data_IF_187260739721
#
_entry.id   IF_187260739721
#
_cell.length_a   1.000
_cell.length_b   1.000
_cell.length_c   1.000
_cell.angle_alpha   90.00
_cell.angle_beta   90.00
_cell.angle_gamma   90.00
#
_symmetry.space_group_name_H-M   'P 1'
#
loop_
_entity.id
_entity.type
_entity.pdbx_description
1 polymer ?
#
# COMPACT_ATOMS: atom_id res chain seq x y z
N UNK A 1 12.92 -1.88 25.62
CA UNK A 1 13.64 -1.16 24.45
C UNK A 1 12.32 -0.35 24.20
N UNK A 2 12.35 0.33 23.53
CA UNK A 2 11.34 1.49 23.24
C UNK A 2 11.31 1.52 21.59
N UNK A 3 10.46 0.45 20.75
CA UNK A 3 10.15 0.73 19.66
C UNK A 3 10.10 1.79 18.70
N UNK A 4 11.28 2.14 17.73
CA UNK A 4 11.29 3.33 17.43
C UNK A 4 10.41 2.98 15.92
N UNK A 5 9.23 3.17 16.05
CA UNK A 5 8.08 3.20 15.25
C UNK A 5 8.51 3.85 13.77
N UNK A 6 8.88 5.12 14.00
CA UNK A 6 9.28 5.59 12.85
C UNK A 6 10.37 5.36 12.19
N UNK A 7 11.32 4.68 13.34
CA UNK A 7 13.09 4.28 12.06
C UNK A 7 12.76 2.60 11.00
N UNK A 8 11.45 2.04 11.60
CA UNK A 8 11.01 0.42 11.25
C UNK A 8 9.96 0.59 10.01
N UNK A 9 10.70 0.21 9.25
CA UNK A 9 9.54 -0.18 7.80
C UNK A 9 8.70 -1.39 7.56
N UNK A 10 7.52 -1.45 8.13
CA UNK A 10 6.88 -2.89 8.03
C UNK A 10 6.42 -3.32 7.26
N UNK A 11 7.12 -4.86 6.36
CA UNK A 11 6.46 -4.84 5.47
C UNK A 11 5.39 -5.90 5.37
N UNK A 12 4.04 -5.82 4.95
CA UNK A 12 2.71 -6.64 5.20
C UNK A 12 2.76 -7.20 3.70
N UNK A 13 2.24 -8.71 3.80
CA UNK A 13 1.98 -9.69 3.00
C UNK A 13 0.91 -10.71 3.10
N UNK A 14 0.05 -10.36 1.86
CA UNK A 14 -1.58 -11.41 2.55
C UNK A 14 -1.65 -11.16 0.99
N UNK A 15 -3.31 -12.32 1.07
CA UNK A 15 -4.20 -11.94 0.25
C UNK A 15 -5.41 -11.28 0.64
N UNK A 16 -5.56 -10.75 -1.04
CA UNK A 16 -7.23 -9.79 -0.36
C UNK A 16 -8.04 -10.54 -1.39
N UNK A 17 -9.55 -10.55 -0.72
CA UNK A 17 -10.47 -11.35 -1.08
C UNK A 17 -11.19 -10.46 -0.96
N UNK A 18 -12.44 -10.94 -2.23
CA UNK A 18 -13.48 -10.55 -2.39
C UNK A 18 -14.62 -11.27 -1.58
N UNK A 19 -15.11 -10.65 -0.55
CA UNK A 19 -16.63 -11.21 0.31
C UNK A 19 -17.76 -11.30 -0.59
N UNK A 20 -18.19 -12.52 -1.44
CA UNK A 20 -19.05 -13.06 -1.78
C UNK A 20 -20.52 -12.58 -1.12
N UNK A 21 -21.15 -11.92 -1.18
CA UNK A 21 -22.65 -11.94 -0.70
C UNK A 21 -23.31 -12.93 -1.24
N UNK A 22 -23.29 -13.99 -0.15
CA UNK A 22 -24.27 -15.53 -0.45
C UNK A 22 -25.38 -15.38 -1.00
N UNK A 23 -25.92 -15.33 -2.05
CA UNK A 23 -27.34 -14.94 -2.83
C UNK A 23 -28.36 -15.51 -2.26
N UNK A 24 -28.62 -15.42 -0.71
CA UNK A 24 -29.77 -15.50 -0.04
C UNK A 24 -30.41 -13.78 -0.26
N UNK A 25 -31.40 -13.57 -1.08
CA UNK A 25 -32.25 -12.04 -0.82
C UNK A 25 -32.56 -12.09 0.73
N UNK A 26 -32.32 -10.95 1.07
CA UNK A 26 -33.09 -10.14 2.25
C UNK A 26 -33.03 -8.54 1.47
N UNK A 27 -34.20 -8.29 0.91
CA UNK A 27 -34.39 -6.96 1.10
C UNK A 27 -35.01 -6.36 3.12
N UNK A 28 -34.40 -5.77 3.31
CA UNK A 28 -34.52 -5.30 4.23
C UNK A 28 -33.37 -3.60 4.41
N UNK A 29 -33.85 -2.72 4.76
CA UNK A 29 -32.55 -1.57 4.33
C UNK A 29 -31.75 -1.22 5.71
N UNK A 30 -30.59 -1.39 5.53
CA UNK A 30 -29.29 -0.50 6.28
C UNK A 30 -28.55 -0.11 4.52
N UNK A 31 -28.95 0.93 3.97
CA UNK A 31 -28.05 1.65 3.18
C UNK A 31 -27.06 2.09 3.35
N UNK A 32 -25.65 1.02 3.08
CA UNK A 32 -24.29 0.70 3.52
C UNK A 32 -23.55 0.70 2.15
N UNK A 33 -23.96 1.77 1.17
CA UNK A 33 -23.04 1.88 0.05
C UNK A 33 -23.11 0.63 -1.23
N UNK A 34 -22.65 1.67 -2.55
CA UNK A 34 -22.73 0.57 -2.90
C UNK A 34 -21.16 -0.39 -3.98
N UNK A 35 -20.66 -0.33 -2.45
CA UNK A 35 -19.18 -1.18 -2.04
C UNK A 35 -19.10 -2.73 -2.34
N UNK A 36 -17.54 -2.65 -2.98
CA UNK A 36 -17.51 -4.09 -2.79
C UNK A 36 -16.89 -4.47 -1.33
N UNK A 37 -17.58 -5.19 -0.38
CA UNK A 37 -16.71 -5.92 0.91
C UNK A 37 -15.45 -6.73 0.43
N UNK A 38 -14.41 -6.61 1.02
CA UNK A 38 -12.79 -6.87 1.20
C UNK A 38 -12.63 -7.43 2.17
N UNK A 39 -11.85 -8.18 2.86
CA UNK A 39 -11.00 -9.20 3.41
C UNK A 39 -9.42 -8.82 3.03
N UNK A 40 -8.49 -8.20 3.66
CA UNK A 40 -6.99 -8.83 3.62
C UNK A 40 -6.55 -9.30 4.74
N UNK A 41 -5.67 -10.21 4.33
CA UNK A 41 -5.16 -11.14 5.70
C UNK A 41 -3.91 -11.75 5.44
N UNK A 42 -3.24 -12.25 6.34
CA UNK A 42 -1.39 -12.22 6.20
C UNK A 42 -0.69 -12.12 7.50
N UNK A 43 0.43 -12.24 7.30
CA UNK A 43 1.25 -11.97 8.11
C UNK A 43 2.40 -10.09 7.84
N UNK A 44 3.16 -10.03 8.42
CA UNK A 44 3.90 -8.49 8.31
C UNK A 44 5.22 -8.86 8.98
N UNK A 45 6.43 -7.91 8.81
CA UNK A 45 7.59 -8.15 9.48
C UNK A 45 7.74 -6.66 9.29
N UNK A 46 8.77 -6.41 10.46
CA UNK A 46 9.34 -5.25 10.96
C UNK A 46 11.15 -5.27 10.18
N UNK A 47 11.07 -3.96 9.72
CA UNK A 47 12.55 -4.24 9.26
C UNK A 47 13.34 -2.77 10.13
N UNK A 48 14.08 -3.01 10.84
CA UNK A 48 14.91 -1.58 12.04
C UNK A 48 15.60 -1.17 10.48
N UNK A 49 15.19 -0.28 9.54
CA UNK A 49 15.59 -0.08 8.10
C UNK A 49 15.52 1.54 8.34
N UNK A 50 15.90 2.86 8.47
CA UNK A 50 15.96 3.98 7.73
C UNK A 50 15.81 4.10 6.57
N UNK A 51 16.68 3.22 6.21
CA UNK A 51 16.74 3.10 4.36
C UNK A 51 16.10 1.73 3.39
N UNK A 52 14.83 2.83 3.54
CA UNK A 52 13.59 1.27 2.48
C UNK A 52 14.46 0.90 1.07
N UNK A 53 15.71 1.41 0.72
CA UNK A 53 16.43 0.26 -0.42
C UNK A 53 17.01 -0.57 0.00
N UNK A 54 17.50 -1.06 1.15
CA UNK A 54 17.98 -2.04 2.07
C UNK A 54 16.60 -3.10 2.59
N UNK A 55 15.91 -2.92 1.87
CA UNK A 55 14.50 -3.59 2.62
C UNK A 55 14.32 -4.71 1.57
N UNK A 56 14.59 -5.91 1.24
CA UNK A 56 14.25 -6.76 0.15
C UNK A 56 12.37 -7.32 0.71
N UNK A 57 11.95 -7.33 -0.51
CA UNK A 57 10.44 -8.21 -0.35
C UNK A 57 10.71 -9.32 0.62
N UNK A 58 9.92 -9.64 1.27
CA UNK A 58 9.56 -10.62 2.21
C UNK A 58 9.86 -12.28 1.62
N UNK A 59 10.88 -13.28 2.22
CA UNK A 59 10.63 -14.56 1.20
C UNK A 59 9.76 -15.57 2.02
N UNK A 60 9.00 -15.88 1.27
CA UNK A 60 8.23 -17.06 1.38
C UNK A 60 8.87 -18.55 1.15
N UNK A 61 8.53 -19.49 1.78
CA UNK A 61 8.87 -20.68 1.32
C UNK A 61 7.86 -21.26 0.19
N UNK A 62 8.19 -22.39 -0.77
CA UNK A 62 7.67 -22.96 -1.52
C UNK A 62 6.61 -23.35 -2.10
N UNK A 63 5.96 -24.10 0.10
CA UNK A 63 4.84 -24.86 0.16
C UNK A 63 3.90 -23.19 1.25
N UNK A 64 4.46 -22.52 1.71
CA UNK A 64 3.87 -21.46 2.84
C UNK A 64 2.94 -20.31 2.25
N UNK A 65 1.81 -20.33 2.85
CA UNK A 65 0.50 -19.54 2.35
C UNK A 65 1.30 -17.67 2.65
N UNK A 66 1.24 -17.70 4.04
CA UNK A 66 1.86 -16.57 4.25
C UNK A 66 3.51 -16.54 4.32
N UNK A 67 3.91 -14.95 4.67
CA UNK A 67 5.54 -14.73 5.24
C UNK A 67 5.82 -15.77 6.27
N UNK A 68 6.86 -16.55 6.61
CA UNK A 68 7.13 -16.84 8.60
C UNK A 68 7.64 -15.90 8.81
N UNK A 69 6.51 -15.41 9.71
CA UNK A 69 6.29 -14.33 11.07
C UNK A 69 4.96 -14.93 12.14
N UNK A 70 5.77 -14.51 13.33
CA UNK A 70 4.69 -14.41 14.26
C UNK A 70 3.40 -13.61 14.22
N UNK A 71 3.52 -12.60 13.57
CA UNK A 71 2.72 -11.17 13.83
C UNK A 71 1.73 -11.41 12.25
N UNK A 72 0.64 -11.96 12.43
CA UNK A 72 -0.46 -11.96 11.42
C UNK A 72 -1.45 -10.38 11.54
N UNK A 73 -2.35 -10.75 10.48
CA UNK A 73 -3.53 -9.73 10.83
C UNK A 73 -4.50 -9.80 9.71
N UNK A 74 -5.87 -9.91 10.24
CA UNK A 74 -6.68 -9.91 9.31
C UNK A 74 -7.70 -8.61 9.70
N UNK A 75 -7.58 -8.10 8.31
CA UNK A 75 -8.63 -6.44 8.44
C UNK A 75 -9.65 -6.40 6.90
N UNK A 76 -10.69 -6.07 7.88
CA UNK A 76 -12.03 -5.98 6.37
C UNK A 76 -12.40 -4.89 6.20
N UNK A 77 -12.95 -4.62 4.97
CA UNK A 77 -13.29 -3.33 5.00
C UNK A 77 -14.10 -3.15 3.29
N UNK A 78 -14.87 -1.83 2.86
CA UNK A 78 -15.37 -2.37 1.91
C UNK A 78 -14.61 -1.12 0.71
N UNK A 79 -14.37 -1.48 -0.37
CA UNK A 79 -13.72 -0.67 -1.75
C UNK A 79 -15.33 -0.05 -2.26
N UNK A 80 -14.98 1.21 -2.67
CA UNK A 80 -15.77 1.75 -3.23
C UNK A 80 -15.00 2.41 -4.55
N UNK A 81 -15.52 2.32 -6.09
CA UNK A 81 -14.60 2.75 -7.22
C UNK A 81 -15.04 4.15 -6.95
N UNK A 82 -14.22 4.84 -7.74
CA UNK A 82 -14.12 6.02 -8.11
C UNK A 82 -15.25 6.60 -9.11
N UNK A 83 -15.81 7.73 -9.89
CA UNK A 83 -16.36 8.14 -10.45
C UNK A 83 -15.64 8.34 -11.97
N UNK A 84 -16.06 8.25 -12.96
CA UNK A 84 -15.56 8.85 -14.42
C UNK A 84 -16.14 10.27 -14.19
N UNK A 85 -17.40 10.70 -13.87
CA UNK A 85 -18.19 11.66 -14.13
C UNK A 85 -17.26 12.89 -13.21
N UNK A 86 -16.93 12.95 -12.30
CA UNK A 86 -16.25 13.73 -11.39
C UNK A 86 -14.97 14.13 -12.75
N UNK A 87 -14.56 13.59 -13.71
CA UNK A 87 -13.64 13.89 -14.58
C UNK A 87 -14.05 15.43 -15.70
N UNK A 88 -13.47 16.80 -14.87
CA UNK A 88 -13.89 17.60 -15.63
C UNK A 88 -12.77 18.00 -16.77
N UNK A 89 -13.41 18.06 -18.01
CA UNK A 89 -12.35 18.03 -19.19
C UNK A 89 -10.94 18.70 -19.02
N UNK A 90 -10.24 18.50 -18.08
CA UNK A 90 -8.60 18.84 -18.13
C UNK A 90 -8.21 17.86 -19.38
N UNK A 91 -7.16 18.51 -19.83
CA UNK A 91 -7.00 17.82 -21.04
C UNK A 91 -5.74 17.12 -20.58
N UNK A 92 -5.72 16.13 -21.44
CA UNK A 92 -4.99 14.37 -21.60
C UNK A 92 -3.15 14.63 -21.02
N UNK A 93 -3.11 14.88 -19.94
CA UNK A 93 -1.58 14.94 -19.31
C UNK A 93 -2.12 13.68 -19.04
N UNK A 94 -1.25 12.73 -19.47
CA UNK A 94 -1.15 11.09 -19.07
C UNK A 94 -0.41 11.06 -17.76
N UNK A 95 -0.88 11.09 -16.29
CA UNK A 95 -0.51 11.06 -15.08
C UNK A 95 0.20 9.78 -15.66
N UNK A 96 0.68 9.33 -14.38
CA UNK A 96 1.82 7.74 -14.88
C UNK A 96 0.91 6.75 -13.51
N UNK A 97 0.19 6.02 -13.96
CA UNK A 97 -0.78 5.05 -12.92
C UNK A 97 -2.44 5.49 -13.34
N UNK A 98 -2.46 6.28 -14.15
CA UNK A 98 -4.04 6.85 -14.01
C UNK A 98 -4.08 8.03 -13.36
N UNK A 99 -5.62 8.87 -13.21
CA UNK A 99 -6.30 9.29 -11.74
C UNK A 99 -6.67 9.20 -11.06
N UNK A 100 -6.51 9.40 -10.20
CA UNK A 100 -6.57 8.85 -8.32
C UNK A 100 -8.53 8.66 -8.81
N UNK A 101 -8.95 9.85 -9.38
CA UNK A 101 -10.66 9.68 -9.16
C UNK A 101 -10.88 8.17 -9.78
N UNK A 102 -9.95 7.50 -10.33
CA UNK A 102 -10.68 6.40 -11.15
C UNK A 102 -10.40 5.07 -10.14
N UNK A 103 -9.71 4.58 -9.23
CA UNK A 103 -9.28 4.16 -8.39
C UNK A 103 -10.24 3.78 -7.41
N UNK A 104 -10.19 2.25 -6.83
CA UNK A 104 -10.75 2.17 -5.83
C UNK A 104 -10.17 2.66 -4.68
N UNK A 105 -11.01 3.27 -4.00
CA UNK A 105 -10.28 3.40 -2.08
C UNK A 105 -11.03 2.50 -1.63
N UNK A 106 -10.23 1.91 -0.63
CA UNK A 106 -10.63 0.61 0.41
C UNK A 106 -10.50 0.83 1.81
N UNK A 107 -12.03 1.20 2.42
CA UNK A 107 -11.40 1.83 3.74
C UNK A 107 -11.63 -0.04 5.05
N UNK A 108 -10.06 0.43 4.69
CA UNK A 108 -9.56 -1.11 5.47
C UNK A 108 -9.40 -1.33 7.59
N UNK A 109 -10.38 -0.73 8.00
CA UNK A 109 -10.61 -0.31 8.94
C UNK A 109 -11.15 -1.52 10.25
N UNK A 110 -11.59 -2.56 9.68
CA UNK A 110 -12.58 -3.45 10.22
C UNK A 110 -12.21 -5.08 10.53
N UNK A 111 -12.32 -6.17 11.54
CA UNK A 111 -11.57 -6.59 11.31
C UNK A 111 -10.91 -7.33 13.14
N UNK A 112 -10.70 -8.09 13.21
CA UNK A 112 -9.47 -8.60 14.24
C UNK A 112 -8.19 -7.48 14.23
N UNK A 113 -8.16 -7.02 13.36
CA UNK A 113 -6.61 -6.29 13.40
C UNK A 113 -4.86 -6.75 13.24
N UNK A 114 -4.28 -6.37 13.97
CA UNK A 114 -2.95 -7.26 13.56
C UNK A 114 -2.48 -7.31 14.88
N UNK A 115 -1.29 -8.20 14.87
CA UNK A 115 -0.77 -8.93 16.23
C UNK A 115 0.64 -7.86 16.07
N UNK A 116 0.57 -7.76 17.42
CA UNK A 116 2.17 -6.74 17.58
C UNK A 116 2.98 -7.33 19.12
N UNK A 117 3.89 -8.19 18.55
CA UNK A 117 4.61 -8.41 20.21
C UNK A 117 5.28 -6.83 21.03
N UNK A 118 4.51 -7.27 22.11
CA UNK A 118 5.33 -6.33 23.19
C UNK A 118 5.51 -7.21 24.15
N UNK A 119 6.94 -7.08 24.50
CA UNK A 119 7.39 -8.03 25.83
C UNK A 119 6.90 -9.74 25.57
N UNK A 120 6.27 -10.25 26.32
CA UNK A 120 6.17 -11.23 26.34
C UNK A 120 4.36 -11.51 25.93
N UNK A 121 3.67 -11.03 25.41
CA UNK A 121 2.41 -10.66 25.17
C UNK A 121 2.38 -10.48 23.63
N UNK A 122 1.40 -11.04 22.82
CA UNK A 122 1.03 -10.54 21.80
C UNK A 122 -0.41 -9.80 22.08
N UNK A 123 -0.05 -8.33 21.73
CA UNK A 123 -1.56 -7.42 21.61
C UNK A 123 -1.74 -6.92 20.50
N UNK A 124 -3.70 -7.23 20.29
CA UNK A 124 -4.32 -6.58 18.82
C UNK A 124 -4.17 -5.06 19.04
N UNK A 125 -4.09 -4.59 17.86
CA UNK A 125 -3.99 -3.25 16.78
C UNK A 125 -4.80 -2.90 16.32
N UNK A 126 -5.51 -1.88 15.76
CA UNK A 126 -6.04 -1.74 14.71
C UNK A 126 -5.96 -0.07 14.25
N UNK A 127 -6.14 -0.19 13.05
CA UNK A 127 -5.74 1.71 12.18
C UNK A 127 -7.00 2.01 12.62
N UNK A 128 -6.95 3.19 12.48
CA UNK A 128 -8.10 4.26 12.66
C UNK A 128 -8.54 4.68 11.69
N UNK A 129 -8.02 5.10 10.45
CA UNK A 129 -8.07 5.09 9.20
C UNK A 129 -6.70 4.17 8.40
N UNK A 130 -7.38 3.83 7.62
CA UNK A 130 -6.44 2.79 6.87
C UNK A 130 -7.02 3.06 5.28
N UNK A 131 -6.99 4.10 4.59
CA UNK A 131 -7.38 4.22 2.86
C UNK A 131 -6.61 3.84 2.28
N UNK A 132 -6.84 2.45 1.00
CA UNK A 132 -5.91 1.78 0.56
C UNK A 132 -6.75 2.12 -1.12
N UNK A 133 -5.47 2.22 -1.89
CA UNK A 133 -6.23 2.95 -3.44
C UNK A 133 -5.68 1.52 -4.40
N UNK A 134 -6.15 1.19 -4.72
CA UNK A 134 -6.16 0.07 -5.89
C UNK A 134 -6.44 0.62 -7.53
N UNK A 135 -5.84 0.03 -8.22
CA UNK A 135 -6.53 -0.06 -9.73
C UNK A 135 -7.11 -1.18 -9.99
N UNK A 136 -7.29 -1.71 -9.64
CA UNK A 136 -8.46 -3.01 -9.33
C UNK A 136 -7.88 -3.52 -7.84
N UNK A 137 -9.63 -4.37 -7.92
CA UNK A 137 -9.24 -5.15 -6.94
C UNK A 137 -9.02 -6.56 -7.06
N UNK A 138 -8.84 -7.19 -8.53
CA UNK A 138 -8.34 -8.48 -9.10
C UNK A 138 -7.31 -8.46 -9.76
N UNK A 139 -6.53 -9.80 -9.64
CA UNK A 139 -4.85 -9.36 -10.09
C UNK A 139 -5.47 -9.97 -11.86
N UNK A 140 -5.26 -8.64 -12.72
CA UNK A 140 -5.45 -9.38 -14.36
C UNK A 140 -4.97 -10.12 -15.06
N UNK A 141 -3.25 -10.27 -14.59
CA UNK A 141 -1.89 -10.75 -15.13
C UNK A 141 -1.81 -9.83 -16.20
N UNK A 142 -1.81 -8.34 -16.53
CA UNK A 142 -1.30 -7.36 -17.16
C UNK A 142 0.32 -7.20 -16.51
N UNK A 143 0.91 -7.98 -17.16
CA UNK A 143 2.61 -7.87 -16.97
C UNK A 143 3.35 -6.68 -18.19
N UNK A 144 2.76 -6.43 -18.91
CA UNK A 144 3.03 -5.21 -19.47
C UNK A 144 2.68 -3.77 -18.65
N UNK A 145 1.33 -3.41 -18.07
CA UNK A 145 1.27 -1.94 -17.41
C UNK A 145 1.72 -2.75 -16.12
N UNK A 146 3.02 -3.02 -15.15
CA UNK A 146 3.11 -3.23 -13.98
C UNK A 146 2.68 -1.97 -12.99
N UNK A 147 2.74 -0.83 -13.70
CA UNK A 147 2.47 0.26 -12.88
C UNK A 147 0.82 0.37 -12.32
N UNK A 148 -0.15 -0.80 -13.47
CA UNK A 148 -1.57 -0.98 -12.20
C UNK A 148 -1.72 -1.76 -11.60
N UNK A 149 -0.59 -2.38 -10.84
CA UNK A 149 -0.03 -3.44 -10.12
C UNK A 149 -0.21 -2.70 -8.94
N UNK A 150 0.46 -1.60 -8.62
CA UNK A 150 1.09 -0.52 -7.63
C UNK A 150 -0.18 0.16 -6.47
N UNK A 151 0.31 0.08 -5.48
CA UNK A 151 -0.76 0.16 -4.30
C UNK A 151 -0.39 0.95 -3.39
N UNK A 152 -1.29 1.71 -2.61
CA UNK A 152 -1.08 3.04 -2.28
C UNK A 152 -1.86 3.17 -0.96
N UNK A 153 -1.76 3.45 0.47
CA UNK A 153 -2.46 3.83 1.58
C UNK A 153 -2.02 4.94 2.22
N UNK A 154 -2.88 5.40 3.14
CA UNK A 154 -2.67 6.60 3.82
C UNK A 154 -3.59 6.08 5.01
N UNK A 155 -2.93 6.34 6.47
CA UNK A 155 -3.41 5.65 7.07
C UNK A 155 -2.64 6.40 8.78
N UNK A 156 -3.58 5.82 9.56
CA UNK A 156 -3.31 6.51 11.05
C UNK A 156 -3.88 5.39 12.26
N UNK A 157 -3.23 5.13 12.87
CA UNK A 157 -3.51 4.52 14.40
C UNK A 157 -3.04 5.53 15.60
N UNK A 158 -2.80 4.21 16.73
CA UNK A 158 -2.33 5.20 18.11
C UNK A 158 -0.68 5.47 18.31
N UNK A 159 0.11 4.82 16.91
CA UNK A 159 1.43 4.79 16.63
C UNK A 159 1.23 6.05 15.61
N UNK A 160 0.81 6.87 14.99
CA UNK A 160 0.42 7.77 14.12
C UNK A 160 0.32 7.97 12.94
N UNK A 161 0.32 8.98 12.32
CA UNK A 161 0.24 8.58 11.09
C UNK A 161 0.91 7.62 10.11
N UNK A 162 0.86 7.00 8.85
CA UNK A 162 1.76 6.15 7.91
C UNK A 162 1.49 6.07 6.37
N UNK A 163 2.49 6.36 5.96
CA UNK A 163 1.90 5.92 4.50
C UNK A 163 2.57 4.38 4.28
N UNK A 164 1.97 3.84 3.08
CA UNK A 164 2.22 2.84 2.67
C UNK A 164 2.37 2.66 1.16
N UNK A 165 3.06 2.01 0.85
CA UNK A 165 3.40 1.67 -0.63
C UNK A 165 3.66 0.12 -0.88
N UNK A 166 3.02 -0.53 -2.28
CA UNK A 166 3.61 -2.10 -2.47
C UNK A 166 2.82 -2.15 -4.12
N UNK A 167 2.96 -3.16 -3.93
CA UNK A 167 1.95 -3.77 -5.15
C UNK A 167 0.49 -5.16 -4.89
N UNK A 168 0.35 -5.47 -6.33
CA UNK A 168 -0.69 -6.65 -6.18
C UNK A 168 0.29 -7.55 -7.15
N UNK A 169 -0.04 -8.86 -6.73
CA UNK A 169 0.81 -10.07 -7.62
C UNK A 169 -0.36 -10.88 -8.07
N UNK A 170 0.27 -11.59 -8.44
CA UNK A 170 -0.18 -13.39 -8.72
C UNK A 170 -0.99 -13.64 -7.74
N UNK A 171 -2.79 -14.07 -7.78
CA UNK A 171 -3.59 -14.74 -6.74
C UNK A 171 -3.68 -13.76 -5.94
N UNK A 172 -4.18 -12.23 -6.47
CA UNK A 172 -4.12 -10.91 -5.17
C UNK A 172 -3.54 -11.07 -3.95
N UNK A 173 -2.16 -11.35 -4.45
CA UNK A 173 -1.41 -11.23 -3.39
C UNK A 173 -1.18 -9.42 -3.24
N UNK A 174 -0.93 -8.84 -1.96
CA UNK A 174 -1.16 -7.50 -2.14
C UNK A 174 0.39 -7.72 -0.76
N UNK A 175 1.60 -6.92 -1.27
CA UNK A 175 2.70 -6.86 -0.43
C UNK A 175 2.58 -5.38 -0.26
N UNK A 176 2.90 -4.58 1.03
CA UNK A 176 2.74 -3.13 1.08
C UNK A 176 3.65 -3.21 2.35
N UNK A 177 4.43 -2.02 2.29
CA UNK A 177 5.39 -1.73 3.28
C UNK A 177 5.11 -0.31 3.61
N UNK A 178 5.23 -0.34 5.00
CA UNK A 178 4.37 0.79 5.88
C UNK A 178 5.54 1.30 6.63
N UNK A 179 5.47 3.19 6.44
CA UNK A 179 6.15 3.80 7.03
C UNK A 179 5.55 4.60 8.18
N UNK A 180 5.27 4.71 9.52
CA UNK A 180 4.81 5.70 10.54
C UNK A 180 6.08 7.30 10.20
N UNK A 181 5.17 8.39 10.14
CA UNK A 181 5.80 9.46 9.46
C UNK A 181 5.60 10.34 11.09
N UNK A 182 7.06 11.00 11.10
CA UNK A 182 7.06 11.53 12.34
C UNK A 182 6.06 13.25 12.44
N UNK A 183 5.70 13.60 13.29
CA UNK A 183 5.12 15.01 13.10
C UNK A 183 5.51 16.08 12.48
N UNK A 184 6.91 16.20 12.53
CA UNK A 184 7.87 17.41 12.02
C UNK A 184 7.85 17.06 10.32
N UNK A 185 7.56 15.82 9.68
CA UNK A 185 7.82 15.88 8.28
C UNK A 185 6.60 16.01 7.75
N UNK A 186 7.33 16.46 6.57
CA UNK A 186 6.46 17.26 5.34
C UNK A 186 5.25 16.06 4.77
N UNK A 187 5.62 14.90 4.78
CA UNK A 187 4.70 13.55 3.98
C UNK A 187 3.75 13.52 5.25
N UNK A 188 3.79 14.34 6.22
CA UNK A 188 2.49 14.11 7.07
C UNK A 188 1.25 15.30 6.34
N UNK A 189 1.59 15.88 5.65
CA UNK A 189 0.28 16.81 4.97
C UNK A 189 0.17 15.98 3.48
N UNK A 190 1.13 14.95 2.78
CA UNK A 190 0.47 14.84 1.56
C UNK A 190 -0.71 14.26 1.43
N UNK A 191 -1.29 13.96 0.54
CA UNK A 191 -2.29 13.07 0.26
C UNK A 191 -2.20 12.17 -1.02
N UNK A 192 -3.24 11.55 -1.56
CA UNK A 192 -2.45 10.66 -2.15
C UNK A 192 -2.06 10.52 -3.44
N UNK A 193 -2.23 11.96 -4.09
CA UNK A 193 -1.69 12.39 -5.17
C UNK A 193 -0.45 12.55 -5.20
N UNK A 194 0.20 13.15 -4.17
CA UNK A 194 1.56 13.69 -3.49
C UNK A 194 2.36 12.54 -3.33
N UNK A 195 1.99 11.57 -2.91
CA UNK A 195 2.70 10.25 -2.46
C UNK A 195 2.32 9.38 -3.90
N UNK A 196 1.51 9.17 -4.69
CA UNK A 196 1.88 8.40 -5.84
C UNK A 196 2.77 9.26 -6.74
N UNK A 197 2.87 10.05 -7.06
CA UNK A 197 3.59 11.33 -7.51
C UNK A 197 5.34 11.00 -7.12
N UNK A 198 5.79 11.31 -6.01
CA UNK A 198 6.84 10.81 -5.15
C UNK A 198 7.06 9.68 -5.55
N UNK A 199 6.39 8.59 -5.24
CA UNK A 199 6.79 7.18 -5.59
C UNK A 199 7.44 6.64 -7.11
N UNK A 200 6.24 7.50 -8.25
CA UNK A 200 6.35 6.77 -9.46
C UNK A 200 7.35 7.85 -10.02
N UNK A 201 8.15 8.70 -9.71
CA UNK A 201 9.11 9.35 -10.45
C UNK A 201 10.10 9.02 -10.24
N UNK A 202 10.20 7.76 -9.02
CA UNK A 202 11.47 6.77 -8.92
C UNK A 202 11.41 5.98 -9.55
N UNK A 203 10.18 4.88 -9.39
CA UNK A 203 10.37 3.67 -9.22
C UNK A 203 10.10 3.35 -10.93
N UNK A 204 9.44 3.96 -11.37
CA UNK A 204 8.97 3.62 -12.74
C UNK A 204 10.25 4.47 -14.08
N UNK A 205 10.11 3.80 -15.26
CA UNK A 205 11.38 4.34 -16.50
C UNK A 205 10.31 3.92 -17.63
N UNK A 206 10.53 5.06 -18.83
CA UNK A 206 9.24 5.11 -19.85
C UNK A 206 10.68 4.06 -21.27
N UNK A 207 10.36 3.48 -21.62
CA UNK A 207 11.01 2.85 -22.65
C UNK A 207 11.23 3.84 -23.52
N UNK A 208 11.80 3.43 -25.21
CA UNK A 208 11.82 3.77 -26.13
C UNK A 208 10.77 4.09 -27.01
N UNK A 209 9.72 3.02 -26.66
CA UNK A 209 8.27 2.61 -27.57
C UNK A 209 7.12 3.23 -26.51
N UNK A 210 7.64 3.95 -25.67
CA UNK A 210 6.38 4.26 -24.40
C UNK A 210 5.81 3.86 -23.65
N UNK A 211 6.79 2.28 -23.35
CA UNK A 211 6.34 1.40 -22.31
C UNK A 211 6.71 1.73 -21.05
N UNK A 212 5.88 1.78 -20.04
CA UNK A 212 6.01 2.03 -18.69
C UNK A 212 6.64 1.00 -18.08
N UNK A 213 7.70 0.56 -17.11
CA UNK A 213 8.55 -0.38 -16.65
C UNK A 213 8.38 0.31 -14.85
N UNK A 214 8.34 -0.72 -14.04
CA UNK A 214 8.54 -0.65 -12.69
C UNK A 214 9.66 -1.26 -12.68
N UNK A 215 11.14 -0.34 -12.15
CA UNK A 215 12.40 -0.59 -12.11
C UNK A 215 13.11 -1.12 -10.43
N UNK A 216 12.13 -0.66 -9.50
CA UNK A 216 12.57 -1.00 -8.05
C UNK A 216 11.12 -1.08 -7.40
N UNK A 217 11.44 -2.21 -6.77
CA UNK A 217 10.19 -2.22 -5.51
C UNK A 217 9.81 -1.58 -5.08
N UNK A 218 8.11 -0.85 -4.86
CA UNK A 218 7.50 0.39 -4.81
C UNK A 218 7.51 1.00 -3.62
N UNK A 219 8.39 0.11 -2.69
CA UNK A 219 8.81 0.70 -1.69
C UNK A 219 10.25 1.00 -1.10
N UNK A 220 10.87 0.70 -2.01
CA UNK A 220 12.31 1.13 -2.27
C UNK A 220 12.58 2.49 -2.61
N UNK A 221 11.76 3.62 -2.97
CA UNK A 221 11.86 4.54 -3.44
C UNK A 221 11.74 5.71 -1.59
N UNK A 222 12.27 6.93 -2.29
CA UNK A 222 12.62 8.03 -1.00
C UNK A 222 11.45 8.09 -0.61
N UNK A 223 10.53 8.26 -0.35
CA UNK A 223 9.25 8.33 -0.16
C UNK A 223 9.00 7.42 1.26
N UNK A 224 9.73 6.66 1.42
CA UNK A 224 9.54 5.37 2.26
C UNK A 224 11.09 5.60 3.20
N UNK A 225 11.47 6.21 3.15
CA UNK A 225 12.79 5.96 4.08
C UNK A 225 12.04 6.91 5.61
N UNK A 226 12.85 6.70 6.49
CA UNK A 226 12.77 7.59 7.77
C UNK A 226 13.01 9.08 7.87
N UNK A 227 13.93 9.29 6.66
CA UNK A 227 14.02 10.93 6.64
C UNK A 227 14.53 10.78 5.18
N UNK A 228 13.63 11.70 4.55
CA UNK A 228 13.33 11.65 3.06
C UNK A 228 14.72 12.89 2.61
N UNK A 229 15.13 13.90 3.54
CA UNK A 229 15.89 14.58 2.88
C UNK A 229 17.17 14.29 2.67
N UNK A 230 17.81 13.08 3.47
CA UNK A 230 19.28 12.92 3.19
C UNK A 230 19.43 11.79 1.74
N UNK A 231 18.53 12.03 1.10
CA UNK A 231 18.88 11.08 -0.61
C UNK A 231 19.28 11.72 -1.25
N UNK A 232 18.93 13.37 -0.95
CA UNK A 232 19.77 13.98 -2.24
C UNK A 232 21.11 14.31 -2.70
N UNK A 233 22.18 13.46 -1.95
CA UNK A 233 23.48 13.43 -2.61
C UNK A 233 23.86 12.09 -3.07
N UNK A 234 23.32 10.55 -3.31
CA UNK A 234 23.73 9.90 -4.06
C UNK A 234 23.34 9.32 -5.05
N UNK A 235 22.03 9.43 -4.96
CA UNK A 235 21.10 9.08 -6.58
C UNK A 235 20.77 9.61 -7.06
N UNK A 236 21.55 10.89 -7.53
CA UNK A 236 21.91 11.49 -8.88
C UNK A 236 23.05 11.21 -9.43
N UNK A 237 23.75 10.59 -9.35
CA UNK A 237 24.87 9.78 -9.69
C UNK A 237 24.70 8.96 -10.46
N UNK A 238 23.95 7.88 -10.26
CA UNK A 238 23.42 6.76 -10.92
C UNK A 238 22.46 6.83 -12.04
N UNK A 239 21.85 7.60 -11.58
CA UNK A 239 20.84 8.10 -13.29
C UNK A 239 21.60 8.75 -14.05
N UNK A 240 22.67 9.49 -14.61
CA UNK A 240 23.42 10.07 -15.35
C UNK A 240 24.96 9.04 -16.01
N UNK A 241 25.00 7.45 -15.71
CA UNK A 241 25.68 6.93 -16.68
C UNK A 241 25.52 5.87 -17.13
#
# INVERSE_FOLDING_TARGET
MQQNWTQTLFVWDGILSLVEKDGGRAEEDVATGDGDEIKWEGTWVGFDSVDATKVDAPKRGPFDEFVSSEHKFDVNGWAIKGDKEDIEAEEDNEVIGGKVSLLYQAKMINGPGYDLRMGEGVTKHNDTVHDVYFSTLRWKGNLRDQVENVVFALGENEFGNFISVGWMRVGNRVTMARRYIDKDDDRRKWDIDDLRKAVFDQITSISKDGHMSIIIPPWQCAAMHADPGQITKRQKTDLKN
#
